data_IF_195273107705
#
_entry.id   IF_195273107705
#
_cell.length_a   1.000
_cell.length_b   1.000
_cell.length_c   1.000
_cell.angle_alpha   90.00
_cell.angle_beta   90.00
_cell.angle_gamma   90.00
#
_symmetry.space_group_name_H-M   'P 1'
#
loop_
_entity.id
_entity.type
_entity.pdbx_description
1 polymer ?
#
# COMPACT_ATOMS: atom_id res chain seq x y z
N UNK A 1 8.44 -16.60 -0.54
CA UNK A 1 7.83 -16.08 -1.61
C UNK A 1 7.86 -15.18 -1.75
N UNK A 2 8.48 -14.51 -3.34
CA UNK A 2 8.51 -13.48 -3.87
C UNK A 2 7.11 -12.85 -4.33
N UNK A 3 6.11 -13.72 -4.43
CA UNK A 3 4.26 -13.56 -4.79
C UNK A 3 3.94 -12.90 -3.75
N UNK A 4 3.37 -12.57 -3.53
CA UNK A 4 2.10 -11.77 -2.08
C UNK A 4 2.45 -11.01 -1.07
N UNK A 5 3.49 -9.55 -1.68
CA UNK A 5 3.76 -9.09 -1.10
C UNK A 5 2.51 -7.93 -0.96
N UNK A 6 3.16 -6.75 -0.17
CA UNK A 6 2.12 -5.64 0.42
C UNK A 6 1.27 -5.04 -1.24
N UNK A 7 2.07 -4.88 -2.31
CA UNK A 7 1.53 -4.37 -3.48
C UNK A 7 0.97 -4.99 -4.51
N UNK A 8 1.45 -6.67 -4.22
CA UNK A 8 0.66 -7.73 -5.15
C UNK A 8 -0.91 -7.66 -4.47
N UNK A 9 -0.86 -7.83 -3.01
CA UNK A 9 -2.46 -7.94 -2.36
C UNK A 9 -3.22 -6.71 -2.23
N UNK A 10 -2.95 -5.09 -2.75
CA UNK A 10 -3.03 -4.07 -3.40
C UNK A 10 -4.04 -4.47 -4.92
N UNK A 11 -2.81 -5.33 -5.21
CA UNK A 11 -3.07 -5.27 -7.02
C UNK A 11 -4.46 -5.96 -7.02
N UNK A 12 -4.75 -7.49 -6.11
CA UNK A 12 -5.46 -8.06 -6.25
C UNK A 12 -6.48 -7.75 -6.03
N UNK A 13 -7.14 -7.00 -5.07
CA UNK A 13 -7.86 -6.64 -4.21
C UNK A 13 -8.61 -4.76 -5.27
N UNK A 14 -7.70 -4.13 -5.89
CA UNK A 14 -8.02 -3.54 -6.48
C UNK A 14 -8.69 -3.60 -7.72
N UNK A 15 -8.06 -4.54 -8.61
CA UNK A 15 -8.69 -5.21 -9.77
C UNK A 15 -10.62 -6.02 -9.25
N UNK A 16 -10.18 -6.80 -8.05
CA UNK A 16 -11.55 -6.45 -7.85
C UNK A 16 -12.76 -5.94 -7.42
N UNK A 17 -12.14 -4.56 -7.16
CA UNK A 17 -13.18 -3.55 -6.71
C UNK A 17 -13.48 -2.54 -7.64
N UNK A 18 -12.55 -2.38 -8.92
CA UNK A 18 -12.57 -1.89 -10.45
C UNK A 18 -13.76 -2.98 -11.45
N UNK A 19 -13.93 -3.88 -10.83
CA UNK A 19 -14.75 -5.21 -11.97
C UNK A 19 -15.95 -5.20 -11.44
N UNK A 20 -16.05 -5.17 -9.62
CA UNK A 20 -17.01 -4.94 -9.14
C UNK A 20 -18.51 -5.93 -10.07
N UNK A 21 -17.92 -6.84 -9.87
CA UNK A 21 -18.56 -8.14 -11.22
C UNK A 21 -18.00 -9.65 -10.71
N UNK A 22 -18.89 -10.50 -10.44
CA UNK A 22 -17.92 -12.02 -10.28
C UNK A 22 -18.32 -12.66 -11.70
N UNK A 23 -17.13 -13.26 -12.16
CA UNK A 23 -17.02 -13.87 -13.08
C UNK A 23 -17.60 -14.94 -13.21
N UNK A 24 -18.24 -16.43 -14.38
CA UNK A 24 -18.25 -17.46 -14.21
C UNK A 24 -17.18 -18.59 -13.89
N UNK A 25 -15.74 -18.30 -13.99
CA UNK A 25 -14.79 -18.71 -13.85
C UNK A 25 -14.42 -18.34 -11.88
N UNK A 26 -14.72 -17.28 -11.52
CA UNK A 26 -15.03 -17.17 -9.85
C UNK A 26 -15.06 -18.19 -9.15
N UNK A 27 -16.80 -18.16 -9.63
CA UNK A 27 -17.32 -19.08 -9.10
C UNK A 27 -17.32 -20.64 -9.01
N UNK A 28 -16.48 -21.38 -10.51
CA UNK A 28 -15.96 -22.74 -9.98
C UNK A 28 -14.78 -22.20 -9.35
N UNK A 29 -13.94 -21.63 -8.98
CA UNK A 29 -12.62 -21.59 -8.22
C UNK A 29 -12.94 -21.53 -7.22
N UNK A 30 -14.09 -20.89 -6.49
CA UNK A 30 -14.34 -20.46 -4.87
C UNK A 30 -15.51 -21.97 -4.58
N UNK A 31 -16.06 -22.78 -5.65
CA UNK A 31 -16.53 -23.84 -5.81
C UNK A 31 -15.74 -25.13 -5.41
N UNK A 32 -14.63 -25.29 -6.31
CA UNK A 32 -13.25 -26.13 -6.08
C UNK A 32 -13.05 -25.71 -4.73
N UNK A 33 -12.71 -24.74 -4.44
CA UNK A 33 -11.95 -24.39 -2.61
C UNK A 33 -13.00 -24.68 -1.69
N UNK A 34 -14.35 -25.00 -2.04
CA UNK A 34 -15.04 -25.77 -0.84
C UNK A 34 -16.16 -24.07 -0.36
N UNK A 35 -15.75 -23.47 -1.33
CA UNK A 35 -16.03 -21.93 -0.68
C UNK A 35 -17.80 -21.39 -1.36
N UNK A 36 -18.50 -22.26 -0.73
CA UNK A 36 -20.28 -22.28 -1.25
C UNK A 36 -20.75 -21.02 -0.73
N UNK A 37 -22.32 -20.84 -0.62
CA UNK A 37 -23.65 -20.13 -0.60
C UNK A 37 -23.50 -19.48 0.62
N UNK A 38 -23.15 -20.52 1.81
CA UNK A 38 -23.14 -20.54 3.21
C UNK A 38 -22.27 -19.02 3.27
N UNK A 39 -20.87 -19.33 2.98
CA UNK A 39 -19.98 -18.48 2.94
C UNK A 39 -20.26 -17.08 2.04
N UNK A 40 -20.70 -17.00 1.22
CA UNK A 40 -20.21 -16.19 -0.12
C UNK A 40 -21.97 -15.30 0.14
N UNK A 41 -23.43 -16.11 0.27
CA UNK A 41 -24.31 -15.06 -0.05
C UNK A 41 -24.62 -13.90 0.55
N UNK A 42 -24.99 -12.77 0.14
CA UNK A 42 -25.00 -11.55 0.56
C UNK A 42 -24.00 -10.86 0.44
N UNK A 43 -23.11 -10.92 -0.08
CA UNK A 43 -21.27 -10.06 0.00
C UNK A 43 -21.87 -9.84 -1.35
N UNK A 44 -20.81 -8.29 -1.42
CA UNK A 44 -20.87 -7.82 -2.65
C UNK A 44 -20.20 -8.37 -3.66
N UNK A 45 -20.17 -8.43 -4.65
CA UNK A 45 -19.77 -8.54 -6.14
C UNK A 45 -17.93 -8.99 -5.87
N UNK A 46 -17.61 -7.21 -6.34
CA UNK A 46 -15.87 -6.91 -5.79
C UNK A 46 -15.53 -7.60 -4.71
N UNK A 47 -16.30 -8.11 -3.33
CA UNK A 47 -15.27 -8.66 -1.68
C UNK A 47 -15.54 -10.49 -2.81
N UNK A 48 -16.58 -11.29 -3.77
CA UNK A 48 -16.81 -12.23 -4.07
C UNK A 48 -15.85 -12.31 -4.79
N UNK A 49 -15.39 -11.40 -5.88
CA UNK A 49 -14.76 -11.48 -6.89
C UNK A 49 -12.98 -11.51 -6.17
N UNK A 50 -12.63 -10.52 -5.31
CA UNK A 50 -11.45 -10.61 -4.78
C UNK A 50 -11.02 -12.16 -3.71
N UNK A 51 -12.08 -13.10 -3.19
CA UNK A 51 -12.37 -14.09 -2.82
C UNK A 51 -11.44 -15.19 -3.71
N UNK A 52 -12.08 -14.99 -5.24
CA UNK A 52 -11.83 -15.95 -5.75
C UNK A 52 -10.39 -16.05 -6.50
N UNK A 53 -10.18 -14.39 -6.40
CA UNK A 53 -8.40 -14.30 -6.77
C UNK A 53 -7.58 -14.63 -5.56
N UNK A 54 -8.12 -14.42 -4.57
CA UNK A 54 -6.85 -15.13 -3.45
C UNK A 54 -6.68 -16.46 -3.33
N UNK A 55 -8.24 -17.37 -3.54
CA UNK A 55 -8.11 -18.63 -3.61
C UNK A 55 -7.29 -19.07 -5.22
N UNK A 56 -6.91 -18.32 -6.34
CA UNK A 56 -6.17 -18.25 -7.20
C UNK A 56 -4.73 -18.38 -6.84
N UNK A 57 -4.62 -17.69 -6.20
CA UNK A 57 -3.44 -17.54 -5.83
C UNK A 57 -2.98 -18.62 -4.27
N UNK A 58 -3.82 -19.03 -3.90
CA UNK A 58 -3.44 -20.10 -2.55
C UNK A 58 -2.88 -21.45 -3.94
N UNK A 59 -3.59 -21.46 -4.75
CA UNK A 59 -3.64 -22.62 -5.35
C UNK A 59 -2.38 -22.82 -6.18
N UNK A 60 -1.73 -21.51 -6.87
CA UNK A 60 -0.52 -21.32 -7.00
C UNK A 60 0.55 -21.32 -5.92
N UNK A 61 0.13 -20.80 -4.49
CA UNK A 61 1.11 -21.42 -3.28
C UNK A 61 1.18 -22.72 -3.23
N UNK A 62 -0.25 -23.46 -3.53
CA UNK A 62 0.47 -24.94 -3.28
C UNK A 62 1.07 -25.34 -4.13
N UNK A 63 0.87 -25.36 -5.52
CA UNK A 63 1.55 -25.81 -6.79
C UNK A 63 3.65 -25.34 -6.08
N UNK A 64 3.64 -24.46 -5.97
CA UNK A 64 5.30 -23.97 -5.57
C UNK A 64 5.83 -24.21 -4.39
N UNK A 65 4.69 -24.42 -3.16
CA UNK A 65 5.23 -24.39 -2.12
C UNK A 65 5.92 -25.76 -1.68
N UNK A 66 6.00 -26.81 -2.28
CA UNK A 66 6.35 -28.54 -1.97
C UNK A 66 8.05 -28.48 -2.39
N UNK A 67 7.98 -27.43 -3.25
CA UNK A 67 9.42 -27.19 -3.80
C UNK A 67 10.61 -26.24 -3.01
N UNK A 68 10.33 -25.47 -2.72
CA UNK A 68 10.59 -24.61 -1.71
C UNK A 68 10.71 -24.78 -0.10
N UNK A 69 9.89 -25.77 0.67
CA UNK A 69 10.23 -26.24 1.90
C UNK A 69 11.36 -27.76 1.48
N UNK A 70 10.96 -28.31 0.60
CA UNK A 70 12.71 -29.63 -0.15
C UNK A 70 13.44 -28.98 0.26
N UNK A 71 13.70 -27.33 -0.88
CA UNK A 71 14.99 -27.23 -0.83
C UNK A 71 15.06 -26.50 0.73
N UNK A 72 14.68 -25.63 1.16
CA UNK A 72 14.72 -25.14 2.97
C UNK A 72 15.18 -26.43 3.81
N UNK A 73 14.30 -27.49 3.64
CA UNK A 73 14.67 -29.23 4.58
C UNK A 73 16.12 -29.02 4.06
N UNK A 74 15.93 -29.55 3.02
CA UNK A 74 17.45 -30.36 2.75
C UNK A 74 18.94 -29.40 2.99
N UNK A 75 18.61 -28.12 2.63
CA UNK A 75 19.99 -27.38 3.17
C UNK A 75 19.82 -26.74 4.38
N UNK A 76 18.64 -27.28 5.22
CA UNK A 76 19.13 -27.32 6.95
C UNK A 76 19.98 -28.28 7.40
N UNK A 77 18.90 -29.41 6.78
CA UNK A 77 19.92 -30.81 7.02
C UNK A 77 20.94 -30.95 7.05
N UNK A 78 21.65 -30.63 5.65
CA UNK A 78 22.78 -30.51 5.04
C UNK A 78 24.16 -29.97 6.27
N UNK A 79 23.17 -28.82 6.81
CA UNK A 79 24.36 -27.84 7.94
C UNK A 79 24.40 -28.70 9.12
N UNK A 80 23.63 -30.22 9.54
CA UNK A 80 24.01 -30.87 10.64
C UNK A 80 24.49 -31.72 10.30
N UNK A 81 24.72 -31.78 8.79
CA UNK A 81 25.19 -33.86 8.70
C UNK A 81 24.71 -34.74 8.55
N UNK A 82 23.05 -34.60 8.72
CA UNK A 82 22.12 -35.38 8.79
C UNK A 82 21.80 -36.10 7.19
N UNK A 83 21.96 -37.49 7.83
CA UNK A 83 21.28 -38.37 6.35
C UNK A 83 19.90 -37.94 5.88
N UNK A 84 19.80 -37.75 4.44
CA UNK A 84 18.57 -37.02 4.02
C UNK A 84 18.04 -38.80 2.83
N UNK A 85 16.81 -39.21 3.62
CA UNK A 85 16.37 -39.49 2.16
C UNK A 85 15.36 -38.70 1.94
N UNK A 86 15.80 -38.80 0.62
CA UNK A 86 14.69 -37.51 -0.55
C UNK A 86 13.30 -37.75 -0.70
N UNK A 87 13.34 -39.33 -0.28
CA UNK A 87 11.62 -39.41 -1.30
C UNK A 87 10.79 -39.41 0.31
N UNK A 88 11.14 -39.30 1.46
CA UNK A 88 10.54 -38.84 2.81
C UNK A 88 10.66 -37.21 2.57
N UNK A 89 11.52 -36.68 2.38
CA UNK A 89 11.20 -35.40 2.26
C UNK A 89 10.44 -34.37 1.37
N UNK A 90 10.58 -35.15 0.13
CA UNK A 90 9.33 -35.07 -0.58
C UNK A 90 8.23 -35.13 -0.26
N UNK A 91 7.36 -36.30 0.30
CA UNK A 91 6.19 -36.19 0.73
C UNK A 91 6.39 -35.22 1.79
N UNK A 92 6.92 -35.69 2.73
CA UNK A 92 7.08 -34.35 3.96
C UNK A 92 6.66 -32.72 3.59
N UNK A 93 7.15 -32.51 2.59
CA UNK A 93 7.26 -31.03 1.61
C UNK A 93 5.32 -30.85 1.10
N UNK A 94 5.30 -32.37 0.57
CA UNK A 94 3.66 -32.11 -0.17
C UNK A 94 2.84 -31.89 1.19
N UNK A 95 2.98 -33.07 2.02
CA UNK A 95 2.10 -32.51 3.19
C UNK A 95 1.78 -31.35 4.10
N UNK A 96 3.06 -30.56 4.22
CA UNK A 96 3.41 -29.65 4.76
C UNK A 96 2.72 -28.23 3.60
N UNK A 97 2.50 -28.62 2.58
CA UNK A 97 2.21 -27.75 1.44
C UNK A 97 0.43 -27.78 1.60
N UNK A 98 -0.15 -29.08 1.93
CA UNK A 98 -1.14 -29.28 2.19
C UNK A 98 -1.98 -28.62 3.10
N UNK A 99 -1.01 -28.90 4.68
CA UNK A 99 -1.58 -27.76 5.65
C UNK A 99 -1.45 -26.60 5.56
N UNK A 100 -0.76 -26.07 4.91
CA UNK A 100 -0.35 -24.66 4.41
C UNK A 100 -1.89 -24.29 3.56
N UNK A 101 -2.02 -24.67 2.42
CA UNK A 101 -3.23 -24.48 2.09
C UNK A 101 -4.65 -24.39 2.77
N UNK A 102 -4.68 -25.62 3.55
CA UNK A 102 -5.99 -25.63 4.54
C UNK A 102 -6.02 -24.33 5.52
N UNK A 103 -4.77 -24.35 6.01
CA UNK A 103 -5.13 -22.91 7.01
C UNK A 103 -5.28 -21.82 6.25
N UNK A 104 -4.67 -21.29 5.01
CA UNK A 104 -5.07 -20.56 4.40
C UNK A 104 -7.06 -20.69 3.79
N UNK A 105 -7.60 -21.52 3.50
CA UNK A 105 -8.52 -21.39 3.45
C UNK A 105 -9.00 -21.14 4.44
N UNK A 106 -8.73 -21.23 5.79
CA UNK A 106 -9.50 -21.27 7.46
C UNK A 106 -9.15 -19.47 7.37
N UNK A 107 -8.07 -18.97 6.75
CA UNK A 107 -7.67 -17.33 7.14
C UNK A 107 -8.69 -16.98 6.56
N UNK A 108 -9.19 -17.42 4.96
CA UNK A 108 -9.73 -15.72 3.83
C UNK A 108 -11.57 -16.18 4.91
N UNK A 109 -12.09 -17.81 5.38
CA UNK A 109 -13.34 -17.44 6.04
C UNK A 109 -13.66 -16.87 7.41
N UNK A 110 -12.03 -16.75 8.07
CA UNK A 110 -12.59 -15.63 9.17
C UNK A 110 -12.51 -14.57 8.79
N UNK A 111 -11.77 -14.12 7.53
CA UNK A 111 -11.22 -12.62 6.98
C UNK A 111 -13.06 -12.02 6.59
N UNK A 112 -13.15 -13.16 5.82
CA UNK A 112 -14.65 -13.05 5.35
C UNK A 112 -15.59 -12.62 6.51
N UNK A 113 -15.75 -13.41 7.46
CA UNK A 113 -16.77 -13.20 8.55
C UNK A 113 -16.58 -11.40 9.46
N UNK A 114 -15.39 -11.31 10.03
CA UNK A 114 -15.21 -10.24 10.24
C UNK A 114 -15.53 -8.95 9.38
N UNK A 115 -15.47 -8.71 7.61
CA UNK A 115 -15.40 -7.70 7.41
C UNK A 115 -16.75 -7.95 6.89
N UNK A 116 -17.78 -9.03 7.18
CA UNK A 116 -19.09 -9.55 6.91
C UNK A 116 -19.83 -8.25 7.88
N UNK A 117 -19.11 -9.06 9.42
CA UNK A 117 -19.65 -8.21 10.31
C UNK A 117 -19.79 -6.85 10.76
N UNK A 118 -18.59 -6.25 9.71
CA UNK A 118 -18.72 -4.53 9.74
C UNK A 118 -19.39 -3.77 9.12
N UNK A 119 -19.38 -4.98 7.60
CA UNK A 119 -20.54 -4.10 6.97
C UNK A 119 -21.71 -4.25 6.88
N UNK A 120 -22.63 -5.24 8.28
CA UNK A 120 -23.03 -5.52 8.19
C UNK A 120 -23.66 -3.94 9.32
N UNK A 121 -22.95 -3.61 10.44
CA UNK A 121 -22.85 -2.57 10.95
C UNK A 121 -22.91 -1.41 10.74
N UNK A 122 -22.62 -1.08 9.67
CA UNK A 122 -22.32 0.33 8.69
C UNK A 122 -23.26 0.57 7.88
N UNK A 123 -23.59 -1.02 6.90
CA UNK A 123 -24.55 -0.69 5.49
C UNK A 123 -25.72 -1.42 5.63
N UNK A 124 -26.35 -2.17 7.09
CA UNK A 124 -27.48 -2.90 7.29
C UNK A 124 -27.31 -4.12 6.29
N UNK A 125 -27.35 -4.37 5.17
CA UNK A 125 -26.81 -5.68 4.21
C UNK A 125 -25.27 -5.31 3.79
N UNK A 126 -24.17 -6.37 4.24
CA UNK A 126 -23.34 -6.50 3.32
C UNK A 126 -23.19 -6.21 2.04
N UNK A 127 -23.86 -6.84 1.01
CA UNK A 127 -24.78 -6.65 -0.70
C UNK A 127 -24.24 -5.00 -0.76
N UNK A 128 -24.80 -4.30 -0.34
CA UNK A 128 -24.78 -2.31 -0.32
C UNK A 128 -23.36 -1.84 -0.34
N UNK A 129 -22.32 -2.56 0.42
CA UNK A 129 -21.35 -2.15 0.58
C UNK A 129 -20.17 -1.68 -0.53
N UNK A 130 -20.14 -0.33 -0.70
CA UNK A 130 -19.12 -0.22 -1.62
C UNK A 130 -18.06 -0.75 -1.80
N UNK A 131 -16.83 -0.74 -3.02
CA UNK A 131 -15.52 -0.96 -2.90
C UNK A 131 -15.00 -0.05 -2.24
N UNK A 132 -13.99 -0.42 -1.03
CA UNK A 132 -12.97 0.05 -0.21
C UNK A 132 -12.13 0.95 -1.04
N UNK A 133 -11.79 0.69 -2.42
CA UNK A 133 -10.38 1.00 -3.11
C UNK A 133 -11.34 1.31 -4.32
N UNK A 134 -10.74 3.34 -4.40
CA UNK A 134 -11.41 3.79 -5.66
C UNK A 134 -10.36 4.31 -6.84
N UNK A 135 -10.28 3.96 -8.01
CA UNK A 135 -8.88 4.28 -8.75
C UNK A 135 -9.44 6.15 -8.99
N UNK A 136 -8.68 7.13 -9.19
CA UNK A 136 -8.60 8.66 -9.28
C UNK A 136 -8.35 8.12 -10.82
N UNK A 137 -9.76 8.89 -11.88
CA UNK A 137 -9.54 9.59 -12.85
C UNK A 137 -10.17 10.95 -12.97
N UNK A 138 -9.94 11.26 -14.49
CA UNK A 138 -10.05 13.02 -14.90
C UNK A 138 -10.08 14.09 -13.48
N UNK A 139 -11.08 14.86 -13.58
CA UNK A 139 -11.12 15.92 -12.15
C UNK A 139 -10.46 15.59 -10.69
N UNK A 140 -10.90 13.97 -10.88
CA UNK A 140 -10.51 13.59 -9.16
C UNK A 140 -9.07 13.17 -9.35
N UNK A 141 -8.31 12.93 -10.26
CA UNK A 141 -6.79 12.93 -10.53
C UNK A 141 -6.16 13.94 -10.78
N UNK A 142 -6.74 15.15 -11.65
CA UNK A 142 -6.49 16.57 -11.39
C UNK A 142 -6.19 17.49 -10.17
N UNK A 143 -7.84 17.18 -9.12
CA UNK A 143 -7.58 17.64 -7.83
C UNK A 143 -6.58 17.20 -6.78
N UNK A 144 -6.50 15.73 -7.71
CA UNK A 144 -5.25 15.35 -6.38
C UNK A 144 -4.03 15.42 -6.03
N UNK A 145 -3.83 15.79 -7.78
CA UNK A 145 -2.16 15.72 -8.46
C UNK A 145 -2.25 17.40 -8.46
N UNK A 146 -2.88 18.09 -9.01
CA UNK A 146 -2.37 19.60 -9.43
C UNK A 146 -3.31 20.71 -8.83
N UNK A 147 -4.69 20.75 -8.57
CA UNK A 147 -5.83 21.79 -8.13
C UNK A 147 -6.36 22.04 -6.81
N UNK A 148 -6.34 20.44 -5.95
CA UNK A 148 -7.22 20.88 -4.89
C UNK A 148 -6.05 21.72 -3.82
N UNK A 149 -7.02 21.99 -2.85
CA UNK A 149 -6.40 22.48 -1.74
C UNK A 149 -5.49 21.69 -0.96
N UNK A 150 -5.33 20.20 -1.15
CA UNK A 150 -4.17 19.38 -1.01
C UNK A 150 -3.57 18.55 -1.81
N UNK A 151 -3.35 19.12 -2.87
CA UNK A 151 -2.83 18.60 -4.14
C UNK A 151 -1.42 18.41 -3.65
N UNK A 152 -0.56 17.76 -4.72
CA UNK A 152 0.59 17.19 -4.51
C UNK A 152 1.44 19.10 -4.70
N UNK A 153 0.93 19.49 -5.72
CA UNK A 153 1.50 20.92 -6.20
C UNK A 153 1.19 21.69 -4.82
N UNK A 154 -0.12 22.11 -4.68
CA UNK A 154 -0.59 23.09 -3.22
C UNK A 154 0.30 22.60 -2.26
N UNK A 155 0.89 21.17 -1.49
CA UNK A 155 1.41 21.00 -0.89
C UNK A 155 2.86 21.58 -0.99
N UNK A 156 3.39 21.02 -2.15
CA UNK A 156 4.77 22.02 -2.40
C UNK A 156 4.90 23.22 -2.40
N UNK A 157 4.35 24.01 -3.18
CA UNK A 157 3.85 25.17 -2.98
C UNK A 157 4.25 25.95 -1.18
N UNK A 158 3.17 25.62 -0.43
CA UNK A 158 3.58 25.61 0.44
C UNK A 158 4.57 25.55 1.39
N UNK A 159 4.86 24.34 0.69
CA UNK A 159 6.80 23.62 1.66
C UNK A 159 7.52 24.83 1.12
N UNK A 160 7.12 25.46 -0.05
CA UNK A 160 8.31 26.35 -0.64
C UNK A 160 8.47 28.01 -0.12
N UNK A 161 7.04 28.40 0.47
CA UNK A 161 6.99 29.50 0.76
C UNK A 161 7.75 30.06 1.52
N UNK A 162 8.36 29.50 2.65
CA UNK A 162 9.21 30.09 3.83
C UNK A 162 10.45 30.14 3.29
N UNK A 163 11.06 29.20 2.34
CA UNK A 163 12.25 29.11 1.46
C UNK A 163 12.88 29.90 0.35
N UNK A 164 11.46 30.49 -0.14
CA UNK A 164 12.04 30.99 -1.76
C UNK A 164 11.16 32.66 -1.50
N UNK A 165 11.97 33.51 -2.64
CA UNK A 165 11.97 34.77 -2.73
C UNK A 165 10.25 35.26 -3.12
N UNK A 166 9.49 36.39 -2.36
CA UNK A 166 7.89 36.45 -3.35
C UNK A 166 7.88 36.45 -4.61
N UNK A 167 8.51 37.05 -5.15
CA UNK A 167 8.99 37.81 -6.44
C UNK A 167 8.81 36.31 -7.39
N UNK A 168 9.53 35.13 -7.05
CA UNK A 168 10.21 34.41 -7.48
C UNK A 168 8.69 33.47 -7.44
N UNK A 169 8.50 32.97 -6.19
CA UNK A 169 7.26 32.38 -5.87
C UNK A 169 6.29 32.60 -6.80
N UNK A 170 5.45 33.70 -6.75
CA UNK A 170 4.94 34.26 -7.54
C UNK A 170 4.70 34.17 -8.89
N UNK A 171 6.02 34.65 -9.83
CA UNK A 171 5.93 33.87 -11.05
C UNK A 171 6.07 32.57 -11.20
N UNK A 172 6.37 31.06 -10.10
CA UNK A 172 6.07 29.84 -10.45
C UNK A 172 4.64 29.99 -10.20
N UNK A 173 3.81 30.31 -9.42
CA UNK A 173 2.58 30.17 -8.99
C UNK A 173 1.64 30.69 -10.31
N UNK A 174 2.16 31.63 -11.29
CA UNK A 174 1.74 31.69 -12.55
C UNK A 174 1.71 30.95 -13.12
N UNK A 175 2.87 30.84 -13.61
CA UNK A 175 3.31 29.55 -14.76
C UNK A 175 2.97 28.04 -14.13
N UNK A 176 2.53 27.63 -12.91
CA UNK A 176 1.51 26.86 -12.71
C UNK A 176 0.51 26.86 -12.92
N UNK A 177 -0.06 27.96 -13.37
CA UNK A 177 -1.41 28.05 -13.35
C UNK A 177 -2.23 28.10 -14.67
N UNK A 178 -0.95 28.57 -15.66
CA UNK A 178 -0.56 28.15 -17.10
C UNK A 178 -0.44 26.75 -17.98
N UNK A 179 0.01 25.90 -16.75
CA UNK A 179 0.40 24.37 -17.46
C UNK A 179 -0.90 24.02 -16.95
N UNK A 180 -1.92 24.18 -16.61
CA UNK A 180 -3.16 23.03 -16.16
C UNK A 180 -3.59 22.21 -16.44
N UNK A 181 -3.40 21.41 -16.77
CA UNK A 181 -3.86 19.99 -17.46
C UNK A 181 -5.56 19.50 -17.11
N UNK A 182 -5.93 20.56 -16.71
CA UNK A 182 -7.81 20.45 -16.80
C UNK A 182 -8.30 20.56 -17.84
N UNK A 183 -8.13 21.27 -18.73
CA UNK A 183 -8.25 20.87 -20.52
C UNK A 183 -7.79 20.38 -21.10
N UNK A 184 -7.18 19.64 -21.16
CA UNK A 184 -6.30 18.38 -21.96
C UNK A 184 -7.26 17.48 -22.65
N UNK A 185 -7.38 16.97 -23.35
CA UNK A 185 -7.93 15.83 -23.84
C UNK A 185 -7.54 14.39 -23.59
N UNK A 186 -6.31 14.48 -23.56
CA UNK A 186 -5.62 13.36 -22.33
C UNK A 186 -5.26 13.75 -21.05
N UNK A 187 -6.01 13.88 -20.11
CA UNK A 187 -5.84 14.26 -19.09
C UNK A 187 -4.96 12.88 -18.11
N UNK A 188 -3.93 12.11 -18.29
CA UNK A 188 -3.68 11.40 -17.81
C UNK A 188 -1.78 12.07 -18.39
N UNK A 189 -2.32 12.16 -20.05
CA UNK A 189 -1.39 12.59 -20.58
C UNK A 189 -0.97 14.12 -20.26
N UNK A 190 -1.91 14.78 -20.26
CA UNK A 190 -1.61 16.32 -19.38
C UNK A 190 -1.07 16.56 -18.25
N UNK A 191 -1.19 16.10 -16.83
CA UNK A 191 -0.71 15.90 -16.01
C UNK A 191 0.58 15.41 -15.91
N UNK A 192 0.61 14.09 -16.82
CA UNK A 192 2.71 14.02 -16.90
C UNK A 192 3.29 14.92 -17.68
N UNK A 193 2.87 15.37 -18.76
CA UNK A 193 3.56 16.77 -19.31
C UNK A 193 3.70 18.43 -18.57
N UNK A 194 2.98 18.46 -17.59
CA UNK A 194 3.04 19.15 -16.95
C UNK A 194 3.08 18.75 -15.53
N UNK A 195 3.65 18.25 -15.04
CA UNK A 195 4.52 17.54 -13.59
C UNK A 195 6.19 17.19 -14.96
N UNK A 196 6.18 16.78 -15.69
CA UNK A 196 7.35 16.86 -16.36
C UNK A 196 8.01 18.69 -16.41
N UNK A 197 7.46 19.11 -17.02
CA UNK A 197 7.37 20.60 -17.20
C UNK A 197 8.02 21.22 -15.28
N UNK A 198 7.06 20.88 -14.21
CA UNK A 198 6.87 21.60 -12.82
C UNK A 198 8.01 20.90 -12.36
N UNK A 199 8.70 19.74 -13.37
CA UNK A 199 10.26 18.88 -12.29
C UNK A 199 11.41 19.75 -13.29
N UNK A 200 11.58 20.41 -14.00
CA UNK A 200 12.18 20.86 -14.80
C UNK A 200 12.68 22.64 -14.32
N UNK A 201 11.58 22.92 -14.62
CA UNK A 201 11.19 24.69 -13.33
C UNK A 201 11.76 24.05 -12.13
N UNK A 202 11.70 23.33 -11.18
CA UNK A 202 11.98 23.20 -10.10
C UNK A 202 13.31 23.10 -10.36
N UNK A 203 14.42 22.45 -11.04
CA UNK A 203 15.72 22.62 -11.04
C UNK A 203 16.83 23.77 -11.73
N UNK A 204 15.78 24.51 -12.02
CA UNK A 204 16.54 26.14 -12.23
C UNK A 204 16.38 26.93 -10.66
N UNK A 205 15.71 26.35 -10.25
CA UNK A 205 15.66 27.14 -8.55
C UNK A 205 17.06 26.52 -7.61
N UNK A 206 17.39 27.94 -6.89
CA UNK A 206 18.65 27.88 -5.69
C UNK A 206 18.53 26.74 -4.79
N UNK A 207 19.19 25.44 -4.77
CA UNK A 207 19.26 24.63 -3.58
C UNK A 207 20.07 25.33 -2.39
N UNK A 208 19.55 24.78 -0.93
CA UNK A 208 19.83 25.25 -0.22
C UNK A 208 19.72 24.08 0.77
N UNK A 209 20.62 24.07 1.94
CA UNK A 209 20.93 22.91 2.90
C UNK A 209 19.53 22.98 3.69
N UNK A 210 18.31 24.05 3.79
CA UNK A 210 17.14 23.95 4.31
C UNK A 210 15.72 23.88 3.32
N UNK A 211 16.39 23.54 1.64
CA UNK A 211 15.45 23.99 0.65
C UNK A 211 16.22 22.96 -0.35
N UNK A 212 15.44 21.90 -0.77
CA UNK A 212 15.79 20.82 -1.63
C UNK A 212 15.15 20.83 -3.29
N UNK A 213 15.06 21.88 -3.48
CA UNK A 213 14.04 21.81 -4.90
C UNK A 213 14.25 20.73 -5.50
N UNK A 214 16.31 20.33 -6.06
CA UNK A 214 16.23 19.43 -6.72
C UNK A 214 15.71 17.63 -6.69
N UNK A 215 15.56 17.46 -4.91
CA UNK A 215 14.96 16.50 -4.32
C UNK A 215 13.34 16.46 -4.57
N UNK A 216 12.69 17.47 -4.51
CA UNK A 216 11.54 17.73 -4.90
C UNK A 216 11.03 17.37 -6.44
N UNK A 217 11.80 17.96 -7.44
CA UNK A 217 11.83 17.70 -8.91
C UNK A 217 12.04 16.51 -8.78
N UNK A 218 12.87 15.12 -8.52
CA UNK A 218 13.25 13.64 -8.90
C UNK A 218 11.78 13.11 -7.78
N UNK A 219 10.81 13.52 -6.81
CA UNK A 219 9.93 13.38 -6.69
C UNK A 219 8.65 13.43 -7.19
N UNK A 220 8.44 14.75 -7.66
CA UNK A 220 7.62 14.93 -9.31
C UNK A 220 7.59 14.37 -10.13
N UNK A 221 9.34 13.63 -10.89
CA UNK A 221 9.57 12.97 -12.03
C UNK A 221 8.91 10.95 -11.35
N UNK A 222 8.75 11.16 -10.17
CA UNK A 222 8.09 9.70 -9.67
C UNK A 222 6.32 10.13 -9.88
N UNK A 223 6.18 11.13 -9.65
CA UNK A 223 4.81 11.27 -9.96
C UNK A 223 4.75 11.32 -11.06
N UNK A 224 5.24 12.16 -12.34
CA UNK A 224 4.64 11.99 -13.29
C UNK A 224 4.81 10.74 -14.08
N UNK A 225 5.40 9.43 -13.58
CA UNK A 225 5.51 8.45 -14.69
C UNK A 225 4.72 7.59 -13.80
N UNK A 226 3.79 7.65 -12.49
CA UNK A 226 2.96 6.93 -11.95
C UNK A 226 1.60 7.26 -12.90
N UNK A 227 1.16 6.07 -13.21
CA UNK A 227 -0.02 5.57 -14.54
C UNK A 227 -1.28 5.73 -13.20
N UNK A 228 -1.41 4.47 -12.14
CA UNK A 228 -2.23 4.48 -11.31
C UNK A 228 -2.48 4.77 -10.22
N UNK A 229 -3.46 5.78 -10.13
CA UNK A 229 -3.48 6.38 -8.54
C UNK A 229 -4.41 5.88 -7.92
N UNK A 230 -5.09 5.36 -6.87
CA UNK A 230 -6.51 4.69 -6.43
C UNK A 230 -6.04 6.04 -5.20
N UNK A 231 -7.51 6.21 -4.13
CA UNK A 231 -7.67 6.18 -3.18
C UNK A 231 -8.76 5.23 -2.00
N UNK A 232 -8.19 5.54 -0.62
CA UNK A 232 -9.68 4.37 -0.09
C UNK A 232 -10.58 5.29 0.45
N UNK A 233 -11.37 5.06 0.35
CA UNK A 233 -12.85 5.06 0.68
C UNK A 233 -13.43 4.73 2.52
N UNK A 234 -13.40 6.13 2.77
CA UNK A 234 -13.55 5.58 4.43
C UNK A 234 -14.67 5.21 4.80
N UNK A 235 -15.06 3.94 5.91
CA UNK A 235 -16.36 3.13 5.88
C UNK A 235 -16.20 3.70 7.56
N UNK A 236 -17.93 4.36 7.66
CA UNK A 236 -17.42 4.41 9.19
C UNK A 236 -16.86 3.21 10.55
N UNK A 237 -16.31 4.27 11.24
CA UNK A 237 -15.94 3.44 12.38
C UNK A 237 -17.12 2.78 13.44
N UNK A 238 -17.11 1.73 13.92
CA UNK A 238 -18.04 0.85 14.38
C UNK A 238 -17.47 0.23 15.73
N UNK A 239 -18.71 0.47 16.60
CA UNK A 239 -18.17 -0.50 18.18
C UNK A 239 -18.88 -1.21 18.15
N UNK A 240 -18.19 -2.76 18.22
CA UNK A 240 -19.17 -3.90 19.42
C UNK A 240 -20.23 -3.38 20.19
N UNK A 241 -20.81 -4.27 20.20
CA UNK A 241 -21.98 -4.17 21.27
C UNK A 241 -20.68 -5.13 22.32
N UNK A 242 -21.36 -4.25 23.54
CA UNK A 242 -20.50 -4.72 24.90
C UNK A 242 -20.56 -6.41 25.57
N UNK A 243 -18.98 -6.65 25.90
CA UNK A 243 -19.02 -8.01 26.28
C UNK A 243 -18.55 -7.76 28.17
N UNK A 244 -19.53 -8.40 28.86
CA UNK A 244 -19.04 -8.52 30.15
C UNK A 244 -18.30 -9.27 30.33
N UNK A 245 -16.67 -9.19 31.08
CA UNK A 245 -15.93 -10.00 31.28
C UNK A 245 -15.13 -10.07 32.50
N UNK A 246 -15.90 -11.17 33.62
CA UNK A 246 -15.76 -11.41 34.86
C UNK A 246 -13.90 -11.84 35.04
N UNK A 247 -13.52 -10.72 36.21
CA UNK A 247 -12.50 -11.67 36.79
C UNK A 247 -12.27 -13.48 36.58
N UNK A 248 -12.95 -14.19 36.83
CA UNK A 248 -13.44 -15.81 36.56
C UNK A 248 -13.11 -16.19 35.15
N UNK A 249 -14.01 -14.98 34.27
CA UNK A 249 -13.66 -15.35 32.80
C UNK A 249 -11.92 -15.12 32.29
N UNK A 250 -11.14 -14.70 32.86
CA UNK A 250 -9.90 -14.71 32.26
C UNK A 250 -8.55 -15.59 33.35
N UNK A 251 -8.95 -15.89 34.24
CA UNK A 251 -8.32 -17.34 34.84
C UNK A 251 -7.73 -16.61 35.45
N UNK A 252 -6.81 -17.28 36.47
CA UNK A 252 -6.38 -16.77 38.03
C UNK A 252 -5.21 -15.84 37.54
N UNK A 253 -4.61 -15.96 36.92
CA UNK A 253 -3.11 -14.54 36.22
C UNK A 253 -4.41 -13.42 36.12
N UNK A 254 -5.35 -13.12 36.14
CA UNK A 254 -5.90 -11.56 35.73
C UNK A 254 -6.76 -11.38 36.40
N UNK A 255 -7.43 -12.65 37.41
CA UNK A 255 -8.34 -12.35 38.57
C UNK A 255 -7.99 -10.49 39.45
N UNK A 256 -7.00 -10.72 39.82
CA UNK A 256 -6.31 -9.35 40.33
C UNK A 256 -6.18 -8.30 40.09
N UNK A 257 -5.96 -8.31 38.36
CA UNK A 257 -6.04 -6.90 37.79
C UNK A 257 -7.09 -6.17 37.48
N UNK A 258 -8.29 -7.21 37.54
CA UNK A 258 -9.94 -6.74 37.05
C UNK A 258 -10.68 -5.91 38.18
N UNK A 259 -10.33 -5.66 39.52
CA UNK A 259 -11.32 -5.53 40.39
C UNK A 259 -12.76 -6.59 40.79
N UNK A 260 -13.18 -6.58 41.64
CA UNK A 260 -14.14 -7.73 41.98
C UNK A 260 -15.51 -7.49 40.85
N UNK A 261 -15.25 -6.99 40.08
CA UNK A 261 -16.73 -7.13 38.98
C UNK A 261 -16.63 -6.88 37.45
N UNK A 262 -17.11 -7.06 37.19
CA UNK A 262 -17.55 -7.19 35.63
C UNK A 262 -17.07 -5.99 34.80
N UNK A 263 -15.98 -6.20 34.42
CA UNK A 263 -15.38 -5.11 33.23
C UNK A 263 -16.26 -5.37 31.88
N UNK A 264 -16.45 -4.03 31.67
CA UNK A 264 -16.93 -3.99 29.66
C UNK A 264 -16.04 -3.72 29.18
N UNK A 265 -16.48 -4.77 28.04
CA UNK A 265 -15.12 -4.30 26.61
C UNK A 265 -16.20 -4.45 25.53
N UNK A 266 -15.36 -3.13 24.37
CA UNK A 266 -15.71 -2.68 23.39
C UNK A 266 -14.91 -3.15 22.29
N UNK A 267 -14.78 -3.63 21.56
CA UNK A 267 -14.15 -3.60 19.94
C UNK A 267 -14.47 -2.66 18.89
N UNK A 268 -13.75 -1.73 19.25
CA UNK A 268 -13.76 -0.60 18.15
C UNK A 268 -12.94 -1.26 16.93
N UNK A 269 -14.02 -1.41 15.49
CA UNK A 269 -13.56 -1.47 14.30
C UNK A 269 -13.02 0.12 13.46
N UNK A 270 -11.82 0.89 13.81
CA UNK A 270 -11.83 2.03 12.47
C UNK A 270 -11.84 1.84 11.51
N UNK A 271 -12.20 2.92 10.69
CA UNK A 271 -12.82 3.11 9.25
C UNK A 271 -11.74 2.47 8.09
N UNK A 272 -10.84 2.27 8.31
CA UNK A 272 -9.39 1.52 7.82
C UNK A 272 -9.76 -0.13 8.08
N UNK A 273 -10.47 -0.79 8.77
CA UNK A 273 -10.68 -1.74 9.04
C UNK A 273 -10.96 -2.51 8.10
N UNK A 274 -11.77 -2.55 8.06
CA UNK A 274 -12.15 -3.98 6.56
C UNK A 274 -11.07 -3.68 5.27
N UNK A 275 -10.53 -2.86 4.94
CA UNK A 275 -9.26 -2.84 4.35
C UNK A 275 -8.35 -3.40 5.00
N UNK A 276 -7.35 -3.10 5.67
CA UNK A 276 -6.10 -4.15 6.81
C UNK A 276 -7.03 -5.07 6.77
N UNK A 277 -7.86 -5.57 6.96
CA UNK A 277 -8.32 -7.18 7.41
C UNK A 277 -8.25 -7.77 6.18
N UNK A 278 -8.94 -7.37 4.91
CA UNK A 278 -8.52 -7.79 3.49
C UNK A 278 -6.97 -8.19 3.29
N UNK A 279 -6.25 -6.84 3.16
CA UNK A 279 -4.40 -6.87 2.64
C UNK A 279 -4.02 -8.26 3.66
N UNK A 280 -4.53 -8.45 4.93
CA UNK A 280 -3.09 -9.00 6.22
C UNK A 280 -5.08 -10.30 5.97
N UNK A 281 -5.72 -11.11 4.99
CA UNK A 281 -5.89 -11.51 4.94
C UNK A 281 -5.88 -13.25 5.67
N UNK A 282 -4.50 -13.35 5.98
CA UNK A 282 -3.93 -14.32 5.65
C UNK A 282 -3.39 -14.36 7.45
N UNK A 283 -3.58 -13.44 8.30
CA UNK A 283 -3.05 -12.95 9.33
C UNK A 283 -4.35 -12.45 10.67
N UNK A 284 -4.49 -13.53 11.50
CA UNK A 284 -5.82 -13.09 12.64
C UNK A 284 -5.07 -11.98 13.54
N UNK A 285 -4.63 -10.78 13.25
CA UNK A 285 -4.19 -9.31 13.85
C UNK A 285 -5.30 -8.64 14.43
N UNK A 286 -5.32 -8.19 15.52
CA UNK A 286 -6.66 -7.71 16.53
C UNK A 286 -6.10 -6.29 15.68
N UNK A 287 -5.36 -5.64 15.24
CA UNK A 287 -5.24 -4.26 14.57
C UNK A 287 -4.21 -4.04 13.34
N UNK A 288 -4.96 -5.06 12.53
CA UNK A 288 -4.56 -5.00 11.30
C UNK A 288 -4.15 -3.90 10.62
N UNK A 289 -4.89 -2.18 10.95
CA UNK A 289 -4.76 -1.03 10.32
C UNK A 289 -3.38 -0.36 10.77
N UNK A 290 -2.56 -0.37 12.10
CA UNK A 290 -1.66 -0.34 12.53
C UNK A 290 -0.34 -0.86 11.45
N UNK A 291 -0.39 -1.80 11.10
CA UNK A 291 0.50 -2.62 10.14
C UNK A 291 0.37 -1.72 8.70
N UNK A 292 -0.68 -1.97 8.52
CA UNK A 292 -1.13 -1.05 7.19
C UNK A 292 -0.73 0.41 6.52
N UNK A 293 -0.13 1.14 7.50
CA UNK A 293 0.73 2.49 7.32
C UNK A 293 1.62 2.51 7.24
N UNK A 294 1.98 1.51 8.20
CA UNK A 294 3.64 1.36 7.84
C UNK A 294 4.30 0.54 6.42
N UNK A 295 3.60 -0.75 6.30
CA UNK A 295 4.06 -1.41 4.68
C UNK A 295 3.58 -0.23 3.86
N UNK A 296 2.98 0.21 3.87
CA UNK A 296 2.88 1.25 2.27
C UNK A 296 3.42 1.99 2.04
N UNK A 297 4.89 2.50 3.24
CA UNK A 297 5.68 3.25 3.03
C UNK A 297 6.67 3.74 2.13
N UNK A 298 6.84 4.04 0.88
CA UNK A 298 7.87 4.58 0.04
C UNK A 298 7.26 3.96 -1.33
N UNK A 299 7.10 2.12 -0.88
CA UNK A 299 6.68 1.32 -2.19
C UNK A 299 5.08 1.61 -2.79
N UNK A 300 4.01 2.40 -1.82
CA UNK A 300 3.01 2.63 -2.17
C UNK A 300 2.50 4.39 -2.41
N UNK A 301 2.48 4.56 -0.99
CA UNK A 301 2.89 6.53 -0.68
C UNK A 301 4.15 6.59 -1.05
N UNK A 302 4.55 7.32 -2.06
CA UNK A 302 5.78 8.24 -1.95
C UNK A 302 5.98 9.74 -0.82
N UNK A 303 7.00 9.77 -0.63
CA UNK A 303 7.70 10.86 0.35
C UNK A 303 6.74 11.70 -0.02
N UNK A 304 6.14 12.67 1.16
CA UNK A 304 5.57 13.97 1.26
C UNK A 304 6.36 14.66 0.31
N UNK A 305 6.25 15.99 -0.33
CA UNK A 305 6.84 16.98 -0.40
C UNK A 305 7.81 17.96 0.83
N UNK A 306 7.21 17.83 1.90
CA UNK A 306 7.56 18.30 3.12
C UNK A 306 9.00 17.96 3.52
N UNK A 307 9.38 16.48 2.69
CA UNK A 307 10.74 15.90 3.39
C UNK A 307 11.90 16.76 2.53
N UNK A 308 11.50 17.69 1.63
CA UNK A 308 12.31 18.43 1.31
C UNK A 308 12.78 20.04 1.90
N UNK A 309 12.03 20.27 2.55
CA UNK A 309 11.93 21.77 3.13
C UNK A 309 11.68 21.94 4.39
N UNK A 310 13.08 22.94 5.01
CA UNK A 310 12.71 23.04 6.99
C UNK A 310 11.44 23.45 7.30
N UNK A 311 11.09 22.44 8.15
CA UNK A 311 9.86 23.51 8.66
C UNK A 311 10.24 24.00 10.11
N UNK A 312 11.29 23.92 10.63
CA UNK A 312 11.94 24.73 12.35
C UNK A 312 13.37 24.93 11.99
N UNK A 313 13.87 26.08 13.12
CA UNK A 313 15.51 26.76 12.97
C UNK A 313 15.90 25.35 13.78
N UNK A 314 15.84 24.17 14.18
CA UNK A 314 15.86 23.10 14.54
C UNK A 314 17.09 22.82 13.60
N UNK A 315 18.94 22.61 13.74
CA UNK A 315 19.72 22.27 12.56
C UNK A 315 20.01 20.64 12.55
N UNK A 316 19.52 19.77 13.26
CA UNK A 316 19.85 18.79 13.67
C UNK A 316 20.22 17.40 12.61
N UNK A 317 19.49 17.56 11.47
CA UNK A 317 19.26 16.57 10.39
C UNK A 317 19.93 17.43 9.30
N UNK A 318 21.40 17.13 8.83
CA UNK A 318 21.42 17.65 7.36
C UNK A 318 20.72 16.35 6.46
N UNK A 319 20.06 17.15 5.43
CA UNK A 319 18.94 16.52 4.66
C UNK A 319 19.92 15.92 3.83
N UNK A 320 20.79 15.42 3.76
CA UNK A 320 21.88 14.64 2.67
C UNK A 320 21.08 13.88 1.58
N UNK A 321 21.34 14.28 0.39
CA UNK A 321 19.92 14.27 -0.68
C UNK A 321 21.31 14.22 -2.12
N UNK A 322 21.33 13.47 -2.55
CA UNK A 322 22.28 13.35 -3.82
C UNK A 322 22.59 11.57 -4.56
N UNK A 323 23.54 11.52 -5.53
CA UNK A 323 23.43 10.36 -6.16
C UNK A 323 23.34 9.04 -5.41
N UNK A 324 24.03 9.11 -3.71
CA UNK A 324 23.65 7.99 -3.62
C UNK A 324 22.53 7.49 -3.33
N UNK A 325 21.48 8.92 -2.43
CA UNK A 325 20.09 8.42 -2.15
C UNK A 325 19.46 8.40 -3.06
N UNK A 326 19.98 8.53 -4.22
CA UNK A 326 18.86 8.49 -5.42
C UNK A 326 19.56 6.80 -6.17
N UNK A 327 20.72 6.40 -5.64
CA UNK A 327 20.99 4.49 -5.83
C UNK A 327 20.30 3.79 -5.00
N UNK A 328 20.32 4.41 -4.00
CA UNK A 328 19.59 3.55 -2.82
C UNK A 328 18.33 3.22 -3.03
N UNK A 329 17.76 4.58 -3.24
CA UNK A 329 16.43 4.47 -3.82
C UNK A 329 15.78 3.51 -5.03
N UNK A 330 16.58 3.72 -6.06
CA UNK A 330 16.37 3.22 -7.02
C UNK A 330 16.46 1.18 -7.23
N UNK A 331 18.17 1.33 -6.89
CA UNK A 331 17.95 -0.17 -6.01
C UNK A 331 16.79 -0.49 -5.13
N UNK A 332 16.40 0.24 -4.08
CA UNK A 332 15.11 -0.61 -3.50
C UNK A 332 14.11 -0.55 -4.51
N UNK A 333 13.48 0.47 -5.42
CA UNK A 333 12.49 -0.03 -6.26
C UNK A 333 12.78 -0.87 -7.35
N UNK A 334 13.54 -1.33 -7.60
CA UNK A 334 14.30 -2.13 -8.71
C UNK A 334 13.63 -3.95 -7.40
N UNK A 335 14.75 -3.88 -7.05
CA UNK A 335 14.86 -4.94 -6.10
C UNK A 335 14.32 -5.27 -4.47
N UNK A 336 13.95 -4.49 -4.21
CA UNK A 336 12.54 -4.41 -3.44
C UNK A 336 11.48 -4.23 -3.32
N UNK A 337 10.91 -3.82 -4.26
CA UNK A 337 9.37 -3.12 -4.76
C UNK A 337 8.63 -3.11 -3.17
N UNK A 338 7.99 -4.15 -2.63
CA UNK A 338 7.20 -4.75 -1.92
C UNK A 338 7.28 -4.27 -0.65
N UNK A 339 8.79 -3.47 -0.57
CA UNK A 339 9.19 -3.55 0.83
C UNK A 339 9.00 -2.46 1.50
N UNK A 340 8.82 -1.20 2.11
CA UNK A 340 8.82 -0.38 2.89
C UNK A 340 10.11 -0.02 2.50
N UNK A 341 10.53 2.04 2.55
CA UNK A 341 11.25 2.59 2.24
C UNK A 341 11.90 2.47 3.94
N UNK A 342 13.06 2.33 4.44
CA UNK A 342 13.64 3.02 5.74
C UNK A 342 13.38 4.54 6.39
N UNK A 343 12.57 4.24 7.62
CA UNK A 343 12.86 5.45 8.49
C UNK A 343 14.33 6.33 8.71
N UNK A 344 15.26 6.38 8.20
CA UNK A 344 16.62 6.74 8.73
C UNK A 344 17.13 7.83 7.54
N UNK A 345 16.06 8.60 6.86
CA UNK A 345 16.58 9.02 5.74
C UNK A 345 15.53 10.05 5.57
N UNK A 346 15.97 10.81 4.40
CA UNK A 346 15.24 12.31 4.00
C UNK A 346 13.66 12.48 4.18
N UNK A 347 13.35 11.13 3.95
CA UNK A 347 11.85 10.62 3.39
C UNK A 347 11.07 10.75 4.90
N UNK A 348 9.86 11.63 4.39
CA UNK A 348 8.68 11.75 6.00
C UNK A 348 7.86 11.37 4.63
N UNK A 349 6.46 10.72 5.14
CA UNK A 349 5.63 10.33 4.69
C UNK A 349 4.25 10.60 5.82
N UNK A 350 2.89 10.84 5.57
CA UNK A 350 1.77 10.52 6.07
C UNK A 350 1.77 9.64 6.54
N UNK A 351 0.66 10.38 7.28
CA UNK A 351 0.57 8.71 8.29
C UNK A 351 -1.01 8.67 7.76
N UNK A 352 -1.88 9.21 7.05
CA UNK A 352 -3.09 9.18 6.59
C UNK A 352 -2.90 9.79 5.24
N UNK A 353 -2.23 9.28 3.92
CA UNK A 353 -2.48 9.91 2.50
C UNK A 353 -3.57 9.97 2.34
N UNK A 354 -4.38 10.92 1.71
CA UNK A 354 -5.76 10.89 0.68
C UNK A 354 -5.57 10.00 -0.42
N UNK A 355 -4.81 9.80 -0.99
CA UNK A 355 -4.30 9.01 -2.06
C UNK A 355 -2.64 8.06 -2.54
N UNK A 356 -2.99 6.71 -3.20
CA UNK A 356 -1.70 6.09 -3.08
C UNK A 356 -1.45 5.81 -4.69
N UNK A 357 -0.53 5.72 -4.99
CA UNK A 357 0.22 5.40 -6.43
C UNK A 357 1.57 5.54 -6.76
N UNK A 358 2.38 4.59 -7.09
CA UNK A 358 3.76 4.97 -7.34
C UNK A 358 4.30 3.95 -8.24
N UNK A 359 5.40 3.87 -8.71
CA UNK A 359 5.77 3.28 -10.55
C UNK A 359 5.94 1.92 -9.53
N UNK A 360 5.76 1.58 -8.65
CA UNK A 360 6.14 0.51 -8.71
C UNK A 360 4.76 -0.83 -8.06
N UNK A 361 3.61 0.21 -7.60
CA UNK A 361 2.49 -0.26 -7.86
C UNK A 361 2.38 -0.46 -9.22
N UNK A 362 2.29 0.41 -10.21
CA UNK A 362 2.18 -0.05 -11.36
C UNK A 362 3.06 -1.00 -12.26
N UNK A 363 4.31 -1.71 -12.07
CA UNK A 363 4.45 -2.61 -12.27
C UNK A 363 4.29 -4.00 -11.69
N UNK A 364 3.65 -3.54 -10.81
CA UNK A 364 2.73 -5.22 -10.23
C UNK A 364 1.43 -5.07 -11.24
N UNK A 365 0.76 -4.18 -11.35
CA UNK A 365 -0.57 -3.90 -11.85
C UNK A 365 -0.37 -4.18 -13.17
N UNK A 366 1.29 -3.89 -14.05
CA UNK A 366 0.95 -4.09 -15.49
C UNK A 366 1.86 -5.21 -15.57
N UNK A 367 1.95 -6.06 -14.81
CA UNK A 367 3.69 -7.03 -14.87
C UNK A 367 4.67 -6.50 -15.57
N UNK A 368 4.80 -5.42 -15.39
CA UNK A 368 5.94 -4.92 -16.57
C UNK A 368 7.24 -4.52 -15.78
N UNK A 369 8.47 -4.25 -15.91
CA UNK A 369 9.48 -3.44 -15.31
C UNK A 369 9.38 -1.87 -15.23
N UNK A 370 9.45 -1.31 -14.43
CA UNK A 370 9.93 -0.06 -14.17
C UNK A 370 10.28 0.67 -15.58
N UNK A 371 9.74 1.84 -15.88
CA UNK A 371 9.71 2.47 -16.73
C UNK A 371 11.01 3.12 -17.40
N UNK A 372 11.64 2.54 -18.09
CA UNK A 372 12.64 2.92 -18.65
C UNK A 372 13.11 4.31 -18.79
N UNK A 373 12.54 4.68 -19.51
CA UNK A 373 13.27 6.49 -19.15
C UNK A 373 12.69 7.22 -18.16
N UNK A 374 11.79 6.75 -17.01
CA UNK A 374 12.19 7.36 -15.46
C UNK A 374 13.26 7.19 -14.73
N UNK A 375 14.08 6.00 -15.12
CA UNK A 375 14.89 5.24 -14.27
C UNK A 375 15.82 5.93 -14.90
N UNK A 376 16.39 5.79 -16.42
CA UNK A 376 17.35 6.61 -16.90
C UNK A 376 17.82 7.84 -16.50
N UNK A 377 16.40 9.06 -16.84
CA UNK A 377 16.81 10.31 -15.86
C UNK A 377 17.08 10.41 -14.60
N UNK A 378 16.60 9.56 -14.18
CA UNK A 378 17.18 9.51 -12.07
C UNK A 378 18.39 9.39 -12.25
N UNK A 379 18.84 8.12 -13.03
CA UNK A 379 20.46 7.87 -13.18
C UNK A 379 21.40 8.94 -14.09
N UNK A 380 21.00 9.86 -14.71
CA UNK A 380 21.56 10.45 -15.40
C UNK A 380 21.62 12.17 -15.39
N UNK A 381 20.44 12.57 -14.48
CA UNK A 381 20.12 13.96 -14.09
C UNK A 381 21.27 14.77 -13.71
N UNK A 382 21.63 15.83 -13.70
CA UNK A 382 23.25 16.23 -13.02
C UNK A 382 22.40 17.02 -11.72
N UNK A 383 23.92 16.27 -10.80
CA UNK A 383 23.79 17.31 -9.34
C UNK A 383 23.60 18.66 -9.47
N UNK A 384 22.24 19.50 -8.47
CA UNK A 384 22.10 20.62 -8.90
C UNK A 384 22.84 21.52 -7.91
N UNK A 385 22.83 20.61 -6.33
CA UNK A 385 23.56 20.31 -4.91
C UNK A 385 24.70 20.18 -5.00
N UNK A 386 26.02 20.90 -4.39
CA UNK A 386 27.23 20.38 -4.63
C UNK A 386 27.79 20.44 -3.24
N UNK A 387 27.07 20.72 -2.63
CA UNK A 387 27.09 21.13 -0.88
C UNK A 387 26.99 20.01 0.01
#
# INVERSE_FOLDING_TARGET
MEFHGVLDRHSLLLQACETDSVSQQDLIDLGRAGLGTCLLAGLPGWLVAYTAHLVRFIYLERQKLPDEILRHNVDEKRQFLIEINMDSEKNDAEVQAEGVLNSRLQQIVHTLDKVRYVMRCIFGDPKNAPPPLVRLSGKSLVSAIWKGDSSIVAELIQSMEPHVEEEVLSDLKAKIRAHDPSESEDIEGGIRNSLLWLRDELRTLSCTYKCRHDAAADLIHLYAYTKCFFRVRDYKTVKSPPVHISPLDLGPKYADKLGPGFQEYCKTYPENYCLAQLIYWYSQNSEPESRLTRARKGCMSLPDVSSFYVKSAKPSQERAYGNRTVRFMLSRMEKQAQRPWPKDRIWVFKSDPRFFGSPMMDTVLNNSPLDKEMVHWLKTRPNVFLG
#
